data_IF_498407147469
#
_entry.id   IF_498407147469
#
_cell.length_a   1.000
_cell.length_b   1.000
_cell.length_c   1.000
_cell.angle_alpha   90.00
_cell.angle_beta   90.00
_cell.angle_gamma   90.00
#
_symmetry.space_group_name_H-M   'P 1'
#
loop_
_entity.id
_entity.type
_entity.pdbx_description
1 polymer ?
#
# COMPACT_ATOMS: atom_id res chain seq x y z
N UNK A 1 -25.23 -29.37 -19.57
CA UNK A 1 -24.85 -27.87 -19.79
C UNK A 1 -23.81 -27.75 -18.53
N UNK A 2 -22.62 -27.50 -18.38
CA UNK A 2 -21.91 -27.22 -17.61
C UNK A 2 -21.93 -26.47 -16.65
N UNK A 3 -22.92 -26.05 -15.47
CA UNK A 3 -22.42 -24.59 -14.84
C UNK A 3 -21.36 -24.16 -13.64
N UNK A 4 -20.50 -23.56 -14.62
CA UNK A 4 -19.51 -22.99 -13.99
C UNK A 4 -19.57 -22.58 -13.04
N UNK A 5 -20.16 -22.80 -11.73
CA UNK A 5 -20.01 -22.46 -10.69
C UNK A 5 -18.64 -20.79 -10.27
N UNK A 6 -19.09 -19.73 -10.83
CA UNK A 6 -17.67 -18.93 -10.73
C UNK A 6 -17.14 -19.02 -9.10
N UNK A 7 -15.51 -19.77 -9.46
CA UNK A 7 -15.32 -20.18 -7.87
C UNK A 7 -15.02 -18.19 -7.09
N UNK A 8 -16.15 -18.37 -5.88
CA UNK A 8 -15.61 -17.38 -5.34
C UNK A 8 -14.54 -17.13 -4.23
N UNK A 9 -13.19 -17.85 -4.47
CA UNK A 9 -12.06 -18.23 -4.11
C UNK A 9 -11.03 -17.21 -5.12
N UNK A 10 -10.81 -16.03 -3.85
CA UNK A 10 -10.29 -14.69 -4.50
C UNK A 10 -8.93 -15.84 -4.56
N UNK A 11 -7.91 -16.06 -5.75
CA UNK A 11 -6.52 -16.65 -5.31
C UNK A 11 -5.51 -15.98 -4.36
N UNK A 12 -4.89 -16.87 -3.66
CA UNK A 12 -3.86 -16.47 -2.58
C UNK A 12 -2.51 -15.60 -3.67
N UNK A 13 -2.23 -14.65 -3.02
CA UNK A 13 -0.88 -13.34 -3.56
C UNK A 13 0.09 -15.08 -3.49
N UNK A 14 1.33 -14.53 -4.80
CA UNK A 14 2.38 -15.03 -5.51
C UNK A 14 3.51 -15.27 -4.07
N UNK A 15 3.34 -14.16 -2.98
CA UNK A 15 3.95 -14.18 -2.16
C UNK A 15 3.36 -14.12 -0.81
N UNK A 16 4.05 -14.90 0.31
CA UNK A 16 2.93 -14.85 1.94
C UNK A 16 3.91 -15.31 3.15
N UNK A 17 3.34 -14.63 3.94
CA UNK A 17 4.39 -14.33 5.16
C UNK A 17 5.37 -13.26 4.83
N UNK A 18 6.00 -13.06 6.08
CA UNK A 18 7.59 -11.75 6.17
C UNK A 18 6.60 -10.67 6.49
N UNK A 19 7.39 -9.51 6.75
CA UNK A 19 6.82 -8.47 7.62
C UNK A 19 6.69 -7.58 5.94
N UNK A 20 5.29 -6.84 5.85
CA UNK A 20 4.82 -6.23 5.03
C UNK A 20 3.98 -4.72 5.45
N UNK A 21 4.60 -3.76 4.44
CA UNK A 21 4.20 -2.48 4.64
C UNK A 21 3.27 -2.41 3.45
N UNK A 22 1.55 -2.10 3.59
CA UNK A 22 0.54 -2.01 2.83
C UNK A 22 0.93 -0.36 2.45
N UNK A 23 1.21 -0.24 1.32
CA UNK A 23 1.27 1.04 0.24
C UNK A 23 0.57 1.77 -0.04
N UNK A 24 -0.04 3.55 -0.20
CA UNK A 24 -0.73 3.82 -0.56
C UNK A 24 0.24 4.86 -1.38
N UNK A 25 -0.23 5.75 -2.21
CA UNK A 25 0.13 6.94 -3.06
C UNK A 25 0.35 8.51 -2.50
N UNK A 26 -1.77 8.35 -3.24
CA UNK A 26 -2.06 10.04 -2.82
C UNK A 26 -2.17 9.62 -1.78
N UNK A 27 -1.91 11.31 -0.55
CA UNK A 27 -1.81 11.27 0.44
C UNK A 27 -0.92 10.46 1.58
N UNK A 28 0.03 9.84 0.61
CA UNK A 28 1.47 9.16 1.13
C UNK A 28 2.83 9.37 0.55
N UNK A 29 2.95 9.17 -0.64
CA UNK A 29 4.44 9.80 -1.38
C UNK A 29 3.90 11.26 -2.15
N UNK A 30 3.09 11.94 -1.70
CA UNK A 30 2.81 13.32 -2.21
C UNK A 30 1.44 13.86 -1.88
N UNK A 31 0.86 14.23 -1.98
CA UNK A 31 -0.47 15.16 -1.76
C UNK A 31 -1.88 14.48 -2.04
N UNK A 32 -2.99 14.21 -1.19
CA UNK A 32 -3.84 13.14 -1.89
C UNK A 32 -4.73 13.73 -2.97
N UNK A 33 -4.95 15.41 -3.41
CA UNK A 33 -5.94 15.51 -4.58
C UNK A 33 -5.08 14.93 -6.08
N UNK A 34 -4.97 14.20 -6.16
CA UNK A 34 -4.61 13.48 -7.51
C UNK A 34 -5.16 13.29 -8.87
N UNK A 35 -5.97 13.90 -9.36
CA UNK A 35 -6.54 13.71 -10.58
C UNK A 35 -5.94 13.46 -12.35
N UNK A 36 -6.82 12.29 -12.82
CA UNK A 36 -6.50 12.40 -14.18
C UNK A 36 -6.72 12.82 -15.16
N UNK A 37 -5.64 13.35 -16.18
CA UNK A 37 -5.83 14.00 -17.41
C UNK A 37 -5.80 12.85 -18.47
N UNK A 38 -6.48 13.38 -19.60
CA UNK A 38 -6.72 11.71 -20.69
C UNK A 38 -5.53 12.57 -21.34
N UNK A 39 -4.76 11.51 -21.97
CA UNK A 39 -3.69 11.74 -22.72
C UNK A 39 -1.87 12.19 -22.08
N UNK A 40 -2.12 13.04 -21.11
CA UNK A 40 -1.34 13.69 -19.93
C UNK A 40 -0.95 12.42 -18.74
N UNK A 41 -2.11 11.92 -18.27
CA UNK A 41 -1.81 10.79 -17.07
C UNK A 41 -1.57 11.95 -15.49
N UNK A 42 -1.57 10.94 -14.17
CA UNK A 42 -2.00 12.10 -13.24
C UNK A 42 -1.37 13.34 -13.03
N UNK A 43 -2.39 14.21 -12.03
CA UNK A 43 -1.72 15.47 -11.56
C UNK A 43 -1.97 15.52 -10.40
N UNK A 44 -1.11 16.26 -9.64
CA UNK A 44 -1.96 16.74 -8.22
C UNK A 44 -2.67 18.06 -8.62
N UNK A 45 -3.57 18.12 -8.09
CA UNK A 45 -4.88 19.02 -8.39
C UNK A 45 -4.25 20.32 -7.19
N UNK A 46 -4.34 19.70 -6.20
CA UNK A 46 -4.04 20.88 -5.05
C UNK A 46 -2.93 19.86 -3.81
N UNK A 47 -2.24 21.02 -3.29
CA UNK A 47 -1.77 22.09 -3.46
C UNK A 47 -0.67 21.88 -4.41
N UNK A 48 -1.08 23.30 -4.96
CA UNK A 48 0.36 24.05 -6.26
C UNK A 48 1.81 23.71 -5.76
N UNK A 49 2.81 23.50 -6.58
CA UNK A 49 4.21 22.82 -6.44
C UNK A 49 4.57 21.90 -6.15
N UNK A 50 3.66 20.73 -6.11
CA UNK A 50 4.00 19.64 -5.27
C UNK A 50 4.37 18.66 -6.58
N UNK A 51 5.12 17.49 -6.34
CA UNK A 51 5.04 16.93 -7.49
C UNK A 51 4.93 14.85 -7.12
N UNK A 52 4.33 14.06 -8.04
CA UNK A 52 3.82 12.82 -7.83
C UNK A 52 5.08 12.16 -7.40
N UNK A 53 4.99 11.46 -6.35
CA UNK A 53 6.06 10.79 -5.27
C UNK A 53 7.44 11.46 -5.31
N UNK A 54 7.35 13.03 -4.91
CA UNK A 54 8.34 13.76 -3.76
C UNK A 54 8.71 13.02 -2.93
N UNK A 55 8.45 12.37 -1.91
CA UNK A 55 8.32 11.64 -0.64
C UNK A 55 8.57 10.59 -1.03
N UNK A 56 9.04 9.53 -1.86
CA UNK A 56 9.25 8.24 -2.38
C UNK A 56 10.68 7.94 -1.71
N UNK A 57 11.67 9.09 -1.68
CA UNK A 57 13.16 8.78 -1.35
C UNK A 57 12.76 8.90 -0.09
N UNK A 58 12.85 9.62 0.88
CA UNK A 58 12.05 9.65 2.74
C UNK A 58 11.97 8.34 2.91
N UNK A 59 10.55 7.66 1.87
CA UNK A 59 10.77 6.44 2.13
C UNK A 59 11.11 4.97 2.00
N UNK A 60 12.00 5.61 0.98
CA UNK A 60 13.64 4.57 0.95
C UNK A 60 14.22 4.59 1.95
N UNK A 61 14.77 6.21 1.94
CA UNK A 61 15.48 6.05 3.67
C UNK A 61 14.81 5.09 4.80
N UNK A 62 14.20 5.83 4.73
CA UNK A 62 13.23 5.21 6.42
C UNK A 62 12.97 3.18 6.28
N UNK A 63 12.99 2.86 5.03
CA UNK A 63 12.37 1.05 4.93
C UNK A 63 14.40 0.57 5.09
N UNK A 64 15.28 1.45 4.75
CA UNK A 64 16.51 1.10 4.68
C UNK A 64 17.29 -0.02 5.58
N UNK A 65 17.20 0.03 7.27
CA UNK A 65 17.76 -0.28 7.99
C UNK A 65 16.37 -2.01 7.91
N UNK A 66 16.04 -1.99 7.25
CA UNK A 66 14.47 -3.11 7.10
C UNK A 66 14.67 -3.80 6.15
N UNK A 67 15.78 -4.75 5.46
CA UNK A 67 15.96 -5.09 3.87
C UNK A 67 15.01 -6.07 3.97
N UNK A 68 14.40 -6.54 4.64
CA UNK A 68 13.64 -7.70 4.73
C UNK A 68 11.86 -7.82 4.12
N UNK A 69 11.89 -6.43 4.43
CA UNK A 69 10.59 -5.53 4.49
C UNK A 69 10.04 -5.73 3.22
N UNK A 70 9.00 -6.51 3.05
CA UNK A 70 8.07 -6.61 1.57
C UNK A 70 6.74 -5.11 1.13
N UNK A 71 6.60 -4.60 0.14
CA UNK A 71 5.69 -3.96 -0.14
C UNK A 71 4.63 -4.57 -0.91
N UNK A 72 3.53 -4.32 -0.42
CA UNK A 72 2.13 -4.10 -1.06
C UNK A 72 1.46 -3.24 -1.36
N UNK A 73 1.03 -2.35 -2.75
CA UNK A 73 0.74 -1.43 -3.68
C UNK A 73 -0.46 -1.75 -2.85
N UNK A 74 -0.91 -1.06 -1.91
CA UNK A 74 -3.10 -0.74 -1.41
C UNK A 74 -3.05 1.00 -2.03
N UNK A 75 -2.91 0.97 -3.55
CA UNK A 75 -3.76 1.85 -4.15
C UNK A 75 -4.48 2.12 -5.54
N UNK A 76 -5.65 3.02 -5.51
CA UNK A 76 -6.58 3.27 -6.40
C UNK A 76 -5.80 2.99 -7.53
N UNK A 77 -4.16 3.21 -7.70
CA UNK A 77 -3.90 3.30 -9.31
C UNK A 77 -3.44 2.00 -9.86
N UNK A 78 -3.07 1.07 -9.50
CA UNK A 78 -3.24 -0.42 -9.65
C UNK A 78 -4.38 -1.02 -10.17
N UNK A 79 -6.14 -0.23 -9.66
CA UNK A 79 -7.06 -0.82 -10.69
C UNK A 79 -7.08 0.16 -11.76
N UNK A 80 -6.79 1.14 -11.47
CA UNK A 80 -6.52 2.39 -13.07
C UNK A 80 -6.05 2.07 -13.71
N UNK A 81 -4.71 1.94 -13.63
CA UNK A 81 -3.42 1.07 -14.36
C UNK A 81 -3.78 -0.41 -15.05
N UNK A 82 -4.66 -1.21 -14.17
CA UNK A 82 -4.64 -2.41 -14.22
C UNK A 82 -3.87 -3.62 -14.79
N UNK A 83 -2.36 -2.63 -13.75
CA UNK A 83 -1.05 -3.56 -13.93
C UNK A 83 0.16 -3.33 -12.53
N UNK A 84 0.47 -4.00 -11.61
CA UNK A 84 1.01 -3.92 -10.58
C UNK A 84 2.46 -3.36 -11.43
N UNK A 85 2.65 -4.44 -12.25
CA UNK A 85 4.37 -4.05 -12.93
C UNK A 85 4.36 -2.13 -13.64
N UNK A 86 3.90 -1.82 -13.91
CA UNK A 86 3.38 -0.35 -14.49
C UNK A 86 3.51 0.47 -13.61
N UNK A 87 2.60 0.15 -12.29
CA UNK A 87 2.38 1.13 -11.09
C UNK A 87 3.70 0.85 -10.27
N UNK A 88 4.44 -0.02 -9.85
CA UNK A 88 5.94 -0.28 -9.51
C UNK A 88 7.11 0.55 -10.06
N UNK A 89 6.76 0.53 -11.38
CA UNK A 89 8.26 0.94 -12.33
C UNK A 89 7.81 2.47 -12.14
N UNK A 90 6.81 3.21 -11.45
CA UNK A 90 6.57 4.66 -10.96
C UNK A 90 7.37 4.98 -9.83
N UNK A 91 7.79 3.71 -8.45
CA UNK A 91 8.74 3.67 -7.29
C UNK A 91 9.98 3.91 -7.80
N UNK A 92 10.70 4.30 -6.61
CA UNK A 92 12.56 4.28 -6.80
C UNK A 92 13.03 3.38 -6.80
N UNK A 93 14.25 2.64 -7.26
CA UNK A 93 14.73 1.26 -7.44
C UNK A 93 14.47 0.91 -5.92
N UNK A 94 15.23 1.42 -4.80
CA UNK A 94 14.60 0.62 -3.67
C UNK A 94 13.17 0.39 -2.81
N UNK A 95 12.57 1.14 -3.08
CA UNK A 95 11.31 0.27 -2.89
C UNK A 95 10.51 -0.40 -3.99
N UNK A 96 10.61 -0.11 -5.43
CA UNK A 96 10.14 -1.56 -6.55
C UNK A 96 10.47 -2.29 -6.38
N UNK A 97 11.86 -2.66 -5.93
CA UNK A 97 12.49 -4.04 -5.63
C UNK A 97 11.79 -4.93 -4.55
N UNK A 98 10.99 -4.12 -3.32
CA UNK A 98 10.17 -4.67 -2.62
C UNK A 98 8.72 -5.00 -2.72
N UNK A 99 8.30 -4.66 -4.07
CA UNK A 99 7.22 -4.99 -4.25
C UNK A 99 6.44 -6.39 -4.59
N UNK A 100 6.47 -6.60 -3.65
CA UNK A 100 5.66 -8.08 -3.97
C UNK A 100 3.82 -8.85 -4.35
N UNK A 101 3.06 -7.43 -4.29
CA UNK A 101 1.92 -7.46 -4.93
C UNK A 101 1.16 -6.32 -4.73
N UNK A 102 -0.07 -6.57 -4.81
CA UNK A 102 -1.27 -5.30 -4.53
C UNK A 102 -2.18 -6.16 -4.02
N UNK A 103 -2.83 -5.23 -3.02
CA UNK A 103 -4.35 -5.40 -2.66
C UNK A 103 -5.61 -5.79 -3.62
N UNK A 104 -5.48 -5.31 -4.88
CA UNK A 104 -6.23 -6.06 -6.00
C UNK A 104 -5.55 -6.50 -7.20
N UNK A 105 -6.31 -7.02 -7.71
CA UNK A 105 -5.89 -8.08 -9.01
C UNK A 105 -7.07 -8.48 -9.70
N UNK A 106 -7.22 -8.57 -11.23
CA UNK A 106 -7.95 -8.79 -12.28
C UNK A 106 -9.08 -9.74 -12.13
N UNK A 107 -8.67 -10.81 -11.44
CA UNK A 107 -9.52 -11.79 -10.60
C UNK A 107 -10.37 -11.55 -9.40
N UNK A 108 -10.30 -9.81 -8.87
CA UNK A 108 -11.30 -9.34 -8.25
C UNK A 108 -12.40 -9.05 -8.76
N UNK A 109 -13.11 -8.68 -8.01
CA UNK A 109 -14.84 -7.74 -9.18
C UNK A 109 -14.32 -6.66 -8.17
N UNK A 110 -13.86 -6.10 -9.65
CA UNK A 110 -13.47 -4.01 -9.11
C UNK A 110 -14.43 -3.09 -8.57
N UNK A 111 -15.90 -3.74 -8.31
CA UNK A 111 -16.82 -2.76 -7.63
C UNK A 111 -16.51 -3.04 -6.15
N UNK A 112 -17.08 -4.10 -5.57
CA UNK A 112 -16.92 -4.87 -4.76
C UNK A 112 -15.44 -4.33 -3.99
N UNK A 113 -14.50 -4.30 -4.35
CA UNK A 113 -13.67 -4.07 -4.09
C UNK A 113 -13.55 -2.60 -3.83
N UNK A 114 -13.71 -1.84 -4.81
CA UNK A 114 -14.03 -0.73 -4.81
C UNK A 114 -14.60 0.25 -3.47
N UNK A 115 -15.62 -0.49 -3.43
CA UNK A 115 -16.48 -0.30 -2.65
C UNK A 115 -16.53 -0.54 -1.00
N UNK A 116 -15.32 -1.64 -0.66
CA UNK A 116 -15.13 -1.92 0.75
C UNK A 116 -14.26 -0.68 0.65
N UNK A 117 -14.24 -0.17 2.58
CA UNK A 117 -13.68 0.30 3.24
C UNK A 117 -11.72 0.69 2.97
N UNK A 118 -10.96 1.09 2.93
CA UNK A 118 -9.79 0.88 2.92
C UNK A 118 -9.21 -0.06 4.23
N UNK A 119 -8.95 -0.13 5.23
CA UNK A 119 -8.75 -1.01 6.10
C UNK A 119 -9.36 -2.61 5.86
N UNK A 120 -10.54 -2.92 4.87
CA UNK A 120 -10.94 -3.73 4.61
C UNK A 120 -10.39 -4.77 3.93
N UNK A 121 -9.81 -3.47 2.52
CA UNK A 121 -9.08 -4.02 1.19
C UNK A 121 -8.06 -4.35 1.95
N UNK A 122 -7.00 -3.86 3.33
CA UNK A 122 -6.18 -4.86 3.34
C UNK A 122 -5.94 -5.59 4.12
N UNK A 123 -6.74 -5.95 5.01
CA UNK A 123 -6.98 -6.69 5.90
C UNK A 123 -7.61 -8.15 5.25
N UNK A 124 -8.25 -8.23 3.86
CA UNK A 124 -8.71 -9.09 3.42
C UNK A 124 -7.21 -9.93 2.53
N UNK A 125 -6.34 -9.12 2.44
CA UNK A 125 -4.67 -9.25 1.80
C UNK A 125 -4.33 -10.10 2.64
N UNK A 126 -4.11 -8.88 3.77
CA UNK A 126 -3.58 -9.65 5.40
C UNK A 126 -3.96 -10.90 5.10
N UNK A 127 -5.19 -11.58 5.48
CA UNK A 127 -5.42 -13.15 5.45
C UNK A 127 -5.11 -13.83 5.17
N UNK A 128 -5.38 -13.25 3.61
CA UNK A 128 -4.78 -14.43 2.28
C UNK A 128 -2.93 -14.40 2.59
N UNK A 129 -2.39 -13.43 2.63
CA UNK A 129 -1.15 -13.47 2.69
C UNK A 129 -0.45 -13.75 3.89
N UNK A 130 -0.71 -14.25 5.37
CA UNK A 130 -0.63 -14.35 6.47
C UNK A 130 0.66 -13.81 6.61
N UNK A 131 1.05 -12.16 6.57
CA UNK A 131 2.43 -11.59 7.29
C UNK A 131 2.61 -11.74 8.51
N UNK A 132 3.84 -12.19 8.94
CA UNK A 132 4.21 -12.45 10.09
C UNK A 132 3.84 -11.33 11.51
N UNK A 133 4.19 -9.76 10.86
CA UNK A 133 3.85 -8.68 11.04
C UNK A 133 3.50 -7.76 9.33
N UNK A 134 2.78 -6.75 10.05
CA UNK A 134 2.16 -5.58 9.08
C UNK A 134 2.02 -4.13 9.53
N UNK A 135 2.44 -2.99 8.58
CA UNK A 135 2.00 -2.03 8.65
C UNK A 135 1.01 -1.51 7.65
N UNK A 136 0.14 -0.48 7.84
CA UNK A 136 -0.07 0.42 6.25
C UNK A 136 -0.15 1.69 6.48
N UNK A 137 0.30 2.10 5.10
CA UNK A 137 0.45 3.73 5.54
C UNK A 137 -0.29 4.30 4.43
N UNK A 138 -0.69 5.00 4.98
CA UNK A 138 -2.44 5.70 4.05
C UNK A 138 -3.30 6.06 4.80
N UNK A 139 -3.31 7.49 4.00
CA UNK A 139 -4.34 8.91 4.62
C UNK A 139 -5.51 8.73 4.90
N UNK A 140 -6.10 7.53 4.28
CA UNK A 140 -7.66 7.27 4.79
C UNK A 140 -7.50 6.12 5.80
N UNK A 141 -7.83 6.71 6.87
CA UNK A 141 -8.18 6.38 8.02
C UNK A 141 -9.80 5.57 8.36
N UNK A 142 -10.66 6.57 7.55
CA UNK A 142 -12.28 6.44 8.08
C UNK A 142 -12.67 4.69 7.83
N UNK A 143 -13.46 4.18 8.10
CA UNK A 143 -14.35 2.68 8.91
C UNK A 143 -12.90 1.88 8.56
N UNK A 144 -11.81 2.20 9.17
CA UNK A 144 -10.42 0.91 9.53
C UNK A 144 -11.11 -0.33 10.24
N UNK A 145 -11.37 -0.99 10.39
CA UNK A 145 -11.96 -1.97 11.57
C UNK A 145 -11.05 -2.08 12.67
N UNK A 146 -11.42 -1.74 13.91
CA UNK A 146 -10.83 -2.16 15.17
C UNK A 146 -9.59 -2.81 15.86
N UNK A 147 -9.70 -3.73 15.32
CA UNK A 147 -8.17 -4.98 15.49
C UNK A 147 -7.06 -4.82 14.18
N UNK A 148 -7.25 -3.42 13.08
CA UNK A 148 -6.07 -3.15 12.27
C UNK A 148 -5.55 -1.76 12.43
N UNK A 149 -6.42 -0.69 13.60
CA UNK A 149 -6.07 0.67 14.24
C UNK A 149 -4.82 0.76 14.05
N UNK A 150 -4.29 -0.21 15.23
CA UNK A 150 -2.88 -0.13 15.99
C UNK A 150 -2.14 -0.18 14.53
N UNK A 151 -2.18 -1.00 13.52
CA UNK A 151 -1.11 -1.19 12.17
C UNK A 151 -1.07 -0.22 11.27
N UNK A 152 -2.29 0.70 11.48
CA UNK A 152 -2.39 1.80 10.51
C UNK A 152 -1.31 3.34 11.23
N UNK A 153 -0.59 3.54 10.11
CA UNK A 153 0.40 4.71 10.35
C UNK A 153 -0.38 5.66 9.60
N UNK A 154 -1.11 6.49 9.79
CA UNK A 154 -2.25 7.68 9.38
C UNK A 154 -1.16 8.54 8.52
N UNK A 155 -1.09 8.65 7.67
CA UNK A 155 -0.62 10.16 7.17
C UNK A 155 -1.39 11.29 7.13
N UNK A 156 -0.44 12.13 6.52
CA UNK A 156 -1.20 13.83 6.51
C UNK A 156 -1.68 13.75 5.30
N UNK A 157 -2.26 14.60 4.75
CA UNK A 157 -3.14 14.81 3.16
C UNK A 157 -2.74 15.24 2.28
N UNK A 158 -1.53 16.42 3.17
CA UNK A 158 -0.52 17.21 1.86
C UNK A 158 0.52 16.52 2.24
N UNK A 159 1.17 16.55 3.13
CA UNK A 159 2.60 16.15 3.64
C UNK A 159 3.23 15.19 3.40
N UNK A 160 2.36 14.31 3.74
CA UNK A 160 1.97 12.55 3.89
C UNK A 160 3.03 11.93 4.75
N UNK A 161 4.09 11.20 4.15
CA UNK A 161 5.24 10.34 5.23
C UNK A 161 5.74 11.64 5.51
N UNK A 162 6.37 12.51 5.12
CA UNK A 162 7.17 13.71 5.09
C UNK A 162 6.59 14.35 6.54
N UNK A 163 5.83 14.72 6.52
CA UNK A 163 5.06 15.30 8.55
C UNK A 163 6.37 14.52 9.46
N UNK A 164 6.45 15.11 10.59
CA UNK A 164 7.31 14.95 11.00
C UNK A 164 7.32 13.86 12.05
N UNK A 165 5.91 13.93 12.94
CA UNK A 165 4.99 12.88 13.58
C UNK A 165 4.81 11.69 12.77
N UNK A 166 4.51 11.85 11.33
CA UNK A 166 3.98 10.12 10.71
C UNK A 166 5.30 9.89 10.88
N UNK A 167 6.42 10.53 10.19
CA UNK A 167 7.91 9.49 10.07
C UNK A 167 7.87 9.49 11.30
N UNK A 168 7.98 9.91 12.57
CA UNK A 168 8.57 9.39 13.71
C UNK A 168 7.60 7.98 14.44
N UNK A 169 6.02 7.97 13.65
CA UNK A 169 5.50 7.10 14.54
C UNK A 169 6.19 5.51 12.96
N UNK A 170 5.64 6.07 12.16
CA UNK A 170 6.70 5.08 11.26
C UNK A 170 7.72 3.81 11.54
N UNK A 171 8.73 4.92 12.22
CA UNK A 171 10.37 4.51 12.49
C UNK A 171 9.84 3.79 13.90
N UNK A 172 9.30 4.38 14.67
CA UNK A 172 8.86 3.67 15.81
C UNK A 172 8.12 2.21 15.34
N UNK A 173 7.17 2.29 14.66
CA UNK A 173 6.28 0.99 14.66
C UNK A 173 7.53 -0.10 14.36
N UNK A 174 8.17 0.50 12.63
CA UNK A 174 9.43 -0.32 11.77
C UNK A 174 10.13 -0.84 12.99
N UNK A 175 10.87 -0.23 14.30
CA UNK A 175 11.35 -0.48 15.12
C UNK A 175 10.94 -1.70 15.74
N UNK A 176 9.85 -1.80 16.04
CA UNK A 176 8.71 -2.42 17.07
C UNK A 176 8.35 -3.83 16.20
N UNK A 177 8.39 -3.76 14.78
CA UNK A 177 8.53 -4.99 14.39
C UNK A 177 9.57 -6.45 14.80
N UNK A 178 8.88 -7.54 15.10
CA UNK A 178 9.89 -8.58 15.92
C UNK A 178 10.84 -8.45 14.37
N UNK A 179 12.03 -8.78 14.95
CA UNK A 179 13.27 -9.23 14.49
C UNK A 179 12.73 -10.46 13.69
N UNK A 180 13.32 -11.47 12.57
CA UNK A 180 12.99 -12.47 12.76
C UNK A 180 13.68 -13.18 13.38
N UNK A 181 12.72 -14.40 14.49
CA UNK A 181 13.44 -15.21 15.39
C UNK A 181 14.13 -16.19 14.26
N UNK A 182 15.41 -16.04 14.70
CA UNK A 182 16.43 -17.24 13.95
C UNK A 182 16.01 -18.16 14.10
N UNK A 183 15.96 -18.61 12.37
CA UNK A 183 15.86 -20.03 12.10
C UNK A 183 16.55 -20.93 13.16
N UNK A 184 16.49 -21.59 14.21
CA UNK A 184 16.64 -22.50 15.08
C UNK A 184 16.55 -23.38 14.94
#
# INVERSE_FOLDING_TARGET
>A
MNVLIPSLTVPDPAVKGGFVLYLDFDGVLHPEDVHMQTGRGPFIASPVGHKLFEHAGLLAEALGPYPELRIVLSTSWVRVYRSVRRITRKLPPELSARVVGATYHGAMDAESFKAAPRGMQVWSDVLRRQPADWLALDDDYLHWPAWCRDKLVRTDEILGVSAPAVLAELRAKLAAMPEKAGDG
#
